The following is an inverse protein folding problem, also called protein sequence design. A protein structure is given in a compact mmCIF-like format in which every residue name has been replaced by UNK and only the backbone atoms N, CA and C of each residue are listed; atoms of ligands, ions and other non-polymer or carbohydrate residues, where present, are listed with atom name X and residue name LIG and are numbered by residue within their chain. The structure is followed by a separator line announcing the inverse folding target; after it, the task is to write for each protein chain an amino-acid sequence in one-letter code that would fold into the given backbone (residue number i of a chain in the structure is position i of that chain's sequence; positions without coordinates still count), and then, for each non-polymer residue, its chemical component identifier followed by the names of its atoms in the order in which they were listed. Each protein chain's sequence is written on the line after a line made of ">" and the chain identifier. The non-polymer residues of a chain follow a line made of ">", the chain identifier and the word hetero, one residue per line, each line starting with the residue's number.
data_IF_163590194941
#
_entry.id   IF_163590194941
#
_cell.length_a   1.000
_cell.length_b   1.000
_cell.length_c   1.000
_cell.angle_alpha   90.00
_cell.angle_beta   90.00
_cell.angle_gamma   90.00
#
_symmetry.space_group_name_H-M   'P 1'
#
loop_
_entity.id
_entity.type
_entity.pdbx_description
1 polymer ?
#
# COMPACT_ATOMS: atom_id res chain seq x y z
N UNK A 1 -7.16 23.84 1.57
CA UNK A 1 -7.64 22.62 2.87
C UNK A 1 -8.51 21.82 1.92
N UNK A 2 -7.49 20.37 2.38
CA UNK A 2 -8.30 19.00 1.76
C UNK A 2 -9.36 19.06 2.93
N UNK A 3 -10.54 18.52 2.95
CA UNK A 3 -11.74 18.57 3.73
C UNK A 3 -11.81 17.06 3.41
N UNK A 4 -11.57 16.57 4.62
CA UNK A 4 -11.74 14.65 4.33
C UNK A 4 -13.44 14.23 4.35
N UNK A 5 -13.81 14.47 2.82
CA UNK A 5 -15.06 14.37 2.99
C UNK A 5 -15.23 12.95 3.83
N UNK A 6 -15.99 13.09 4.91
CA UNK A 6 -16.65 11.41 5.44
C UNK A 6 -17.39 10.79 4.35
N UNK A 7 -16.56 9.63 3.72
CA UNK A 7 -17.79 8.83 2.70
C UNK A 7 -18.72 8.50 3.62
N UNK A 8 -20.16 8.98 3.29
CA UNK A 8 -21.48 9.05 3.71
C UNK A 8 -21.88 7.55 3.10
N UNK A 9 -21.35 6.65 4.49
CA UNK A 9 -21.38 5.13 3.63
C UNK A 9 -23.36 5.33 3.58
N UNK A 10 -23.90 4.35 2.47
CA UNK A 10 -24.78 3.96 2.42
C UNK A 10 -25.76 3.40 3.71
N UNK A 11 -25.19 2.56 4.17
CA UNK A 11 -25.08 1.78 5.31
C UNK A 11 -26.17 2.20 6.37
N UNK A 12 -25.30 3.55 6.63
CA UNK A 12 -25.70 4.40 7.70
C UNK A 12 -26.96 5.10 7.95
N UNK A 13 -27.52 5.57 6.54
CA UNK A 13 -28.37 5.84 5.89
C UNK A 13 -29.27 5.12 5.97
N UNK A 14 -29.45 4.04 5.92
CA UNK A 14 -30.18 2.30 5.93
C UNK A 14 -30.78 2.32 7.11
N UNK A 15 -29.61 2.07 7.65
CA UNK A 15 -30.11 2.05 9.35
C UNK A 15 -30.75 3.04 10.24
N UNK A 16 -30.19 4.08 10.21
CA UNK A 16 -30.93 5.21 10.50
C UNK A 16 -32.19 5.15 10.08
N UNK A 17 -32.59 5.09 8.92
CA UNK A 17 -34.00 4.78 8.29
C UNK A 17 -34.92 4.19 8.62
N UNK A 18 -34.24 2.81 8.78
CA UNK A 18 -35.15 1.79 9.82
C UNK A 18 -35.04 1.95 10.99
N UNK A 19 -34.33 2.13 11.95
CA UNK A 19 -34.04 2.20 13.45
C UNK A 19 -34.29 4.06 14.07
N UNK A 20 -33.59 4.54 13.46
CA UNK A 20 -33.79 6.20 13.68
C UNK A 20 -33.00 6.48 15.07
N UNK A 21 -34.07 6.29 16.20
CA UNK A 21 -33.64 7.16 17.27
C UNK A 21 -33.09 5.54 18.51
N UNK A 22 -33.81 4.35 17.92
CA UNK A 22 -33.22 3.26 18.76
C UNK A 22 -32.26 2.63 18.08
N UNK A 23 -31.30 3.26 17.55
CA UNK A 23 -29.61 3.35 17.41
C UNK A 23 -28.77 3.69 18.71
N UNK A 24 -28.46 2.89 19.64
CA UNK A 24 -27.93 3.23 20.35
C UNK A 24 -25.87 3.65 20.21
N UNK A 25 -25.41 2.91 19.21
CA UNK A 25 -24.00 2.91 18.03
C UNK A 25 -24.21 2.30 17.17
N UNK A 26 -23.29 2.69 16.16
CA UNK A 26 -22.83 2.32 15.09
C UNK A 26 -21.60 1.63 14.75
N UNK A 27 -20.83 0.97 13.88
CA UNK A 27 -19.72 0.87 13.46
C UNK A 27 -19.60 0.05 12.04
N UNK A 28 -18.22 0.69 11.68
CA UNK A 28 -18.48 0.00 10.41
C UNK A 28 -17.07 -0.79 10.65
N UNK A 29 -18.01 -1.76 9.33
CA UNK A 29 -16.91 -3.28 9.01
C UNK A 29 -16.45 -2.78 7.81
N UNK A 30 -15.58 -3.24 7.66
CA UNK A 30 -14.72 -2.19 6.51
C UNK A 30 -14.20 -4.32 6.09
N UNK A 31 -14.65 -4.93 6.21
CA UNK A 31 -14.18 -6.58 5.87
C UNK A 31 -15.23 -7.17 5.02
N UNK A 32 -16.11 -6.92 5.54
CA UNK A 32 -17.31 -6.96 4.76
C UNK A 32 -18.57 -6.01 3.89
N UNK A 33 -18.36 -4.82 4.32
CA UNK A 33 -18.38 -3.92 3.28
C UNK A 33 -20.09 -3.10 4.23
N UNK A 34 -19.93 -3.09 5.19
CA UNK A 34 -21.04 -3.11 5.93
C UNK A 34 -21.28 -2.39 7.06
N UNK A 35 -21.90 -1.38 7.57
CA UNK A 35 -21.97 -1.07 8.66
C UNK A 35 -23.22 -1.54 9.88
N UNK A 36 -22.63 -1.73 11.09
CA UNK A 36 -23.54 -2.31 11.83
C UNK A 36 -23.88 -1.80 13.07
N UNK A 37 -25.38 -1.99 13.53
CA UNK A 37 -25.62 -1.01 14.75
C UNK A 37 -26.00 -1.95 15.57
N UNK A 38 -25.96 -1.40 16.87
CA UNK A 38 -26.58 -2.24 18.18
C UNK A 38 -27.93 -0.94 18.57
N UNK A 39 -28.89 -1.93 18.93
CA UNK A 39 -30.44 -1.06 19.01
C UNK A 39 -30.47 -1.07 20.78
N UNK A 40 -31.24 -0.34 20.94
CA UNK A 40 -31.88 -0.20 22.36
C UNK A 40 -32.20 -1.39 23.20
N UNK A 41 -32.75 -2.45 22.35
CA UNK A 41 -33.21 -3.80 23.05
C UNK A 41 -31.85 -4.42 23.16
N UNK A 42 -30.59 -3.99 22.48
CA UNK A 42 -29.47 -5.13 22.42
C UNK A 42 -29.59 -6.43 21.40
N UNK A 43 -30.53 -6.25 20.39
CA UNK A 43 -30.31 -6.88 18.96
C UNK A 43 -29.10 -6.19 18.00
N UNK A 44 -28.88 -6.89 17.58
CA UNK A 44 -27.70 -5.93 16.32
C UNK A 44 -28.51 -6.34 14.92
N UNK A 45 -28.64 -4.92 14.16
CA UNK A 45 -28.87 -5.67 12.51
C UNK A 45 -27.65 -4.49 11.75
N UNK A 46 -27.76 -5.07 10.58
CA UNK A 46 -26.57 -4.53 9.93
C UNK A 46 -27.41 -3.64 8.28
N UNK A 47 -26.61 -3.21 7.45
CA UNK A 47 -26.89 -2.64 5.87
C UNK A 47 -25.14 -2.48 5.30
N UNK A 48 -25.57 -2.90 3.97
CA UNK A 48 -24.80 -2.80 3.52
C UNK A 48 -24.04 -1.61 2.66
N UNK A 49 -23.25 -1.38 2.88
CA UNK A 49 -22.66 0.15 2.13
C UNK A 49 -22.45 0.22 1.08
N UNK A 50 -22.36 -0.90 -0.27
CA UNK A 50 -22.27 -0.75 -1.34
C UNK A 50 -23.99 -1.28 -1.92
N UNK A 51 -24.35 0.08 -2.75
CA UNK A 51 -25.91 -0.68 -3.51
C UNK A 51 -26.13 -1.65 -3.99
N UNK A 52 -24.81 -1.87 -4.89
CA UNK A 52 -24.84 -3.25 -5.63
C UNK A 52 -23.40 -3.88 -5.49
N UNK A 53 -23.17 -5.08 -5.18
CA UNK A 53 -22.19 -5.09 -5.73
C UNK A 53 -21.61 -5.42 -6.86
N UNK A 54 -21.89 -5.09 -8.14
CA UNK A 54 -21.82 -5.04 -9.52
C UNK A 54 -21.34 -3.82 -9.49
N UNK A 55 -22.03 -2.61 -8.67
CA UNK A 55 -21.67 -1.35 -9.08
C UNK A 55 -19.88 -0.79 -9.10
N UNK A 56 -19.79 -0.89 -10.37
CA UNK A 56 -18.54 -0.36 -10.72
C UNK A 56 -18.42 1.19 -10.41
N UNK A 57 -17.72 1.58 -9.35
CA UNK A 57 -17.35 2.94 -8.71
C UNK A 57 -16.22 3.12 -9.22
N UNK A 58 -16.08 4.46 -9.85
CA UNK A 58 -14.95 4.95 -10.76
C UNK A 58 -13.41 4.70 -9.80
N UNK A 59 -12.72 3.88 -10.63
CA UNK A 59 -11.51 3.24 -9.97
C UNK A 59 -10.47 4.36 -9.59
N UNK A 60 -10.12 4.55 -7.98
CA UNK A 60 -9.29 5.95 -7.59
C UNK A 60 -8.32 4.93 -7.22
N UNK A 61 -7.03 5.60 -7.56
CA UNK A 61 -5.82 5.61 -7.46
C UNK A 61 -5.54 4.25 -6.01
N UNK A 62 -6.33 4.86 -5.32
CA UNK A 62 -6.08 3.95 -3.69
C UNK A 62 -6.69 2.20 -4.23
N UNK A 63 -7.59 2.53 -4.95
CA UNK A 63 -8.32 0.58 -5.12
C UNK A 63 -7.12 0.20 -5.77
N UNK A 64 -7.26 0.96 -6.94
CA UNK A 64 -5.86 0.02 -7.51
C UNK A 64 -4.50 -0.73 -6.85
N UNK A 65 -4.46 0.60 -6.42
CA UNK A 65 -2.98 0.21 -5.26
C UNK A 65 -3.12 -0.95 -4.25
N UNK A 66 -4.88 -1.21 -3.74
CA UNK A 66 -4.88 -2.06 -2.88
C UNK A 66 -5.38 -3.29 -3.24
N UNK A 67 -6.07 -3.38 -4.47
CA UNK A 67 -6.23 -4.43 -5.34
C UNK A 67 -5.08 -5.01 -5.81
N UNK A 68 -4.16 -4.50 -6.22
CA UNK A 68 -2.91 -4.97 -6.98
C UNK A 68 -1.69 -5.09 -5.56
N UNK A 69 -1.75 -5.10 -4.53
CA UNK A 69 -0.98 -5.13 -3.41
C UNK A 69 0.42 -5.70 -3.92
N UNK A 70 -0.71 -7.07 -4.10
CA UNK A 70 0.22 -8.76 -4.17
C UNK A 70 1.19 -8.32 -5.48
N UNK A 71 0.72 -7.76 -6.39
CA UNK A 71 1.91 -7.79 -7.20
C UNK A 71 2.46 -6.47 -7.20
N UNK A 72 2.11 -5.48 -6.79
CA UNK A 72 3.11 -4.20 -6.63
C UNK A 72 4.49 -4.67 -5.40
N UNK A 73 3.63 -5.64 -4.24
CA UNK A 73 4.74 -6.17 -3.39
C UNK A 73 5.83 -6.91 -4.40
N UNK A 74 5.22 -7.94 -5.38
CA UNK A 74 6.68 -9.04 -5.52
C UNK A 74 7.28 -7.90 -6.90
N UNK A 75 7.08 -7.02 -7.17
CA UNK A 75 7.52 -6.05 -7.94
C UNK A 75 8.68 -5.66 -7.77
N UNK A 76 8.17 -4.95 -6.24
CA UNK A 76 8.92 -4.42 -5.35
C UNK A 76 10.04 -5.00 -5.04
N UNK A 77 9.63 -6.50 -4.10
CA UNK A 77 10.63 -7.00 -3.80
C UNK A 77 11.71 -7.82 -4.48
N UNK A 78 11.18 -7.93 -5.39
CA UNK A 78 12.30 -8.44 -7.24
C UNK A 78 13.06 -7.16 -7.22
N UNK A 79 12.75 -5.70 -7.60
CA UNK A 79 13.27 -4.42 -7.55
C UNK A 79 14.83 -4.61 -6.75
N UNK A 80 14.29 -4.75 -5.55
CA UNK A 80 15.09 -4.64 -4.23
C UNK A 80 16.09 -5.63 -3.87
N UNK A 81 16.04 -6.59 -4.12
CA UNK A 81 16.78 -8.17 -4.89
C UNK A 81 18.16 -8.03 -5.51
N UNK A 82 17.41 -7.01 -6.68
CA UNK A 82 18.27 -7.01 -7.94
C UNK A 82 19.11 -5.92 -8.09
N UNK A 83 18.64 -5.03 -6.97
CA UNK A 83 19.28 -3.79 -6.84
C UNK A 83 20.33 -3.72 -5.59
N UNK A 84 19.82 -4.73 -4.69
CA UNK A 84 20.66 -5.65 -3.67
C UNK A 84 22.08 -6.18 -4.10
N UNK A 85 21.99 -7.16 -5.37
CA UNK A 85 22.51 -8.03 -5.80
C UNK A 85 23.75 -7.10 -6.55
N UNK A 86 23.30 -5.66 -7.58
CA UNK A 86 24.14 -5.01 -8.23
C UNK A 86 24.68 -4.14 -7.07
N UNK A 87 24.67 -4.09 -6.00
CA UNK A 87 25.51 -2.80 -5.60
C UNK A 87 26.19 -3.90 -4.47
N UNK A 88 26.05 -4.65 -4.12
CA UNK A 88 26.98 -6.07 -3.33
C UNK A 88 28.13 -6.03 -4.58
N UNK A 89 27.64 -6.20 -5.76
CA UNK A 89 28.45 -7.01 -7.10
C UNK A 89 29.86 -5.65 -6.94
N UNK A 90 28.85 -4.40 -7.24
CA UNK A 90 30.14 -3.12 -7.29
C UNK A 90 30.81 -2.87 -6.17
N UNK A 91 30.62 -3.04 -4.64
CA UNK A 91 31.24 -3.26 -3.83
C UNK A 91 32.21 -3.86 -3.51
N UNK A 92 31.98 -5.31 -4.05
CA UNK A 92 33.05 -6.41 -3.73
C UNK A 92 34.02 -5.92 -5.04
N UNK A 93 33.29 -5.75 -5.85
CA UNK A 93 34.69 -5.55 -7.08
C UNK A 93 35.65 -3.97 -6.77
N UNK A 94 34.77 -2.95 -6.70
CA UNK A 94 35.34 -2.16 -6.16
C UNK A 94 36.47 -2.34 -5.10
N UNK A 95 36.09 -3.32 -4.23
CA UNK A 95 37.16 -3.54 -2.66
C UNK A 95 38.33 -4.49 -3.13
N UNK A 96 38.35 -5.15 -4.57
CA UNK A 96 39.00 -6.00 -4.92
C UNK A 96 40.26 -5.01 -5.74
N UNK A 97 39.28 -4.14 -6.61
CA UNK A 97 40.60 -3.45 -7.02
C UNK A 97 41.03 -2.24 -6.55
N UNK A 98 40.64 -1.79 -5.30
CA UNK A 98 40.73 -1.11 -4.66
C UNK A 98 42.59 -1.46 -3.50
N UNK A 99 42.26 -2.78 -3.47
CA UNK A 99 42.89 -3.57 -2.38
C UNK A 99 44.34 -3.82 -3.29
N UNK A 100 44.45 -4.26 -4.24
CA UNK A 100 45.65 -4.92 -4.85
C UNK A 100 46.71 -3.90 -5.15
N UNK A 101 47.62 -4.04 -4.78
CA UNK A 101 48.84 -2.85 -4.71
C UNK A 101 49.28 -2.95 -6.51
N UNK A 102 49.24 -3.88 -7.16
CA UNK A 102 49.56 -3.90 -8.69
C UNK A 102 48.55 -3.30 -9.08
N UNK A 103 47.69 -3.39 -8.85
CA UNK A 103 46.51 -2.59 -9.61
C UNK A 103 46.63 -0.98 -9.30
N UNK A 104 46.98 -0.60 -8.10
CA UNK A 104 47.77 0.65 -7.74
C UNK A 104 48.49 1.06 -8.47
N UNK A 105 49.48 0.36 -8.68
CA UNK A 105 50.87 0.93 -9.50
C UNK A 105 50.51 0.62 -10.86
N UNK A 106 49.79 -0.06 -11.65
CA UNK A 106 49.32 -0.22 -12.65
C UNK A 106 48.46 1.11 -13.03
N UNK A 107 47.44 1.50 -12.78
CA UNK A 107 46.78 2.69 -12.47
C UNK A 107 47.38 3.95 -12.41
N UNK A 108 48.16 3.93 -11.51
CA UNK A 108 49.92 5.31 -11.37
C UNK A 108 50.86 5.15 -12.47
N UNK A 109 51.12 3.94 -13.52
CA UNK A 109 51.75 3.88 -14.20
C UNK A 109 51.14 4.10 -15.68
N UNK A 110 50.28 4.01 -15.92
CA UNK A 110 49.15 4.76 -16.73
C UNK A 110 48.81 5.87 -16.77
N UNK A 111 48.68 6.21 -15.52
CA UNK A 111 48.11 8.09 -15.72
C UNK A 111 49.54 8.24 -16.30
N UNK A 112 50.71 8.19 -15.48
CA UNK A 112 52.08 8.82 -15.84
C UNK A 112 52.47 8.07 -17.18
N UNK A 113 51.95 7.94 -18.08
CA UNK A 113 51.74 7.31 -19.61
C UNK A 113 51.01 8.51 -20.16
N UNK A 114 50.44 8.87 -19.73
CA UNK A 114 49.17 9.90 -20.62
C UNK A 114 49.43 11.40 -20.52
N UNK A 115 50.99 11.65 -20.01
CA UNK A 115 50.97 13.01 -20.37
C UNK A 115 52.21 13.02 -21.12
#
# INVERSE_FOLDING_TARGET
>A
MISLQRRQLVGHDILLARHGNHICSMRVDHGNGRVVALLDDGSVDSAPNLISPDLRLPETIRSVLREDRKFFGAVAGVSVVLGGLFFAAYAGLAGSLGGDAEVSELMMAFSAYTY
#
